data_IF_912881861797
#
_entry.id   IF_912881861797
#
_cell.length_a   1.000
_cell.length_b   1.000
_cell.length_c   1.000
_cell.angle_alpha   90.00
_cell.angle_beta   90.00
_cell.angle_gamma   90.00
#
_symmetry.space_group_name_H-M   'P 1'
#
loop_
_entity.id
_entity.type
_entity.pdbx_description
1 polymer ?
#
# COMPACT_ATOMS: atom_id res chain seq x y z
N UNK A 1 16.07 3.20 -22.51
CA UNK A 1 15.50 2.31 -21.53
C UNK A 1 16.37 0.86 -20.82
N UNK A 2 16.62 0.78 -19.92
CA UNK A 2 17.28 -0.29 -19.58
C UNK A 2 16.89 -1.44 -20.51
N UNK A 3 17.50 -2.53 -20.43
CA UNK A 3 17.36 -3.72 -21.35
C UNK A 3 16.64 -4.71 -19.96
N UNK A 4 16.41 -4.43 -18.43
CA UNK A 4 15.86 -4.93 -17.75
C UNK A 4 15.50 -3.78 -16.19
N UNK A 5 13.89 -4.58 -15.89
CA UNK A 5 13.59 -3.66 -14.62
C UNK A 5 15.36 -3.59 -13.43
N UNK A 6 15.89 -4.28 -13.78
CA UNK A 6 16.92 -4.79 -12.65
C UNK A 6 17.72 -3.61 -12.03
N UNK A 7 18.23 -3.25 -13.31
CA UNK A 7 18.99 -1.70 -13.20
C UNK A 7 18.42 -0.16 -12.47
N UNK A 8 17.30 -0.35 -12.55
CA UNK A 8 16.63 0.88 -12.02
C UNK A 8 16.26 0.47 -10.87
N UNK A 9 16.24 -0.51 -10.15
CA UNK A 9 16.03 -1.25 -8.85
C UNK A 9 17.30 -0.99 -8.15
N UNK A 10 18.05 -1.27 -8.71
CA UNK A 10 19.31 -0.81 -8.28
C UNK A 10 19.83 0.28 -7.89
N UNK A 11 19.45 1.30 -8.71
CA UNK A 11 20.07 2.85 -8.75
C UNK A 11 18.85 3.31 -7.73
N UNK A 12 17.39 2.91 -7.65
CA UNK A 12 16.62 3.09 -6.31
C UNK A 12 17.15 2.82 -5.11
N UNK A 13 17.80 1.44 -5.20
CA UNK A 13 17.68 1.05 -4.06
C UNK A 13 19.29 1.62 -3.12
N UNK A 14 20.36 1.97 -4.02
CA UNK A 14 21.56 3.19 -3.50
C UNK A 14 21.00 4.35 -3.46
N UNK A 15 19.91 4.81 -3.82
CA UNK A 15 19.14 5.80 -3.17
C UNK A 15 18.85 6.08 -2.00
N UNK A 16 18.08 4.55 -1.68
CA UNK A 16 17.45 4.52 -0.51
C UNK A 16 18.50 4.33 0.75
N UNK A 17 19.52 3.65 0.02
CA UNK A 17 20.77 3.71 1.43
C UNK A 17 21.28 5.25 1.68
N UNK A 18 21.23 6.02 0.46
CA UNK A 18 21.62 6.90 0.90
C UNK A 18 21.48 7.88 2.04
N UNK A 19 19.57 7.65 1.54
CA UNK A 19 18.70 8.86 2.09
C UNK A 19 18.54 8.03 3.87
N UNK A 20 18.31 7.02 3.91
CA UNK A 20 17.70 6.57 4.81
C UNK A 20 18.42 5.45 5.73
N UNK A 21 19.23 5.29 5.21
CA UNK A 21 20.65 4.64 5.39
C UNK A 21 20.57 2.98 5.08
N UNK A 22 21.44 2.11 5.36
CA UNK A 22 21.75 0.96 4.83
C UNK A 22 20.63 0.27 5.60
N UNK A 23 20.58 0.45 6.91
CA UNK A 23 19.81 -0.42 7.69
C UNK A 23 18.27 0.01 8.30
N UNK A 24 18.03 0.83 6.58
CA UNK A 24 16.12 1.21 6.71
C UNK A 24 15.42 -0.29 6.30
N UNK A 25 14.34 -0.44 7.29
CA UNK A 25 13.19 -1.20 6.79
C UNK A 25 12.19 -1.60 5.86
N UNK A 26 12.57 -1.24 4.61
CA UNK A 26 11.67 -0.69 4.04
C UNK A 26 12.22 -1.75 3.34
N UNK A 27 10.76 -2.76 2.68
CA UNK A 27 10.98 -3.73 1.47
C UNK A 27 10.68 -3.66 0.32
N UNK A 28 11.38 -4.06 -0.95
CA UNK A 28 11.15 -3.88 -2.12
C UNK A 28 10.00 -4.25 -2.88
N UNK A 29 9.10 -3.65 -3.04
CA UNK A 29 7.45 -3.88 -3.46
C UNK A 29 7.67 -4.07 -5.34
N UNK A 30 7.63 -3.48 -5.85
CA UNK A 30 7.40 -3.12 -7.21
C UNK A 30 8.20 -2.67 -8.19
N UNK A 31 8.75 -2.62 -9.09
CA UNK A 31 9.19 -1.60 -10.13
C UNK A 31 7.88 -1.72 -11.70
N UNK A 32 7.50 -0.64 -12.37
CA UNK A 32 7.20 -0.93 -13.76
C UNK A 32 7.31 0.60 -14.40
N UNK A 33 7.14 0.23 -15.35
CA UNK A 33 6.83 1.82 -16.14
C UNK A 33 5.60 2.03 -16.55
N UNK A 34 4.93 3.33 -16.30
CA UNK A 34 3.32 3.84 -15.70
C UNK A 34 3.21 4.20 -17.70
N UNK A 35 2.13 3.96 -17.84
CA UNK A 35 1.68 3.77 -19.31
C UNK A 35 1.70 5.46 -19.62
N UNK A 36 2.25 5.94 -20.64
CA UNK A 36 2.96 7.24 -21.21
C UNK A 36 3.59 7.49 -20.24
N UNK A 37 4.37 7.33 -19.86
CA UNK A 37 5.86 7.83 -19.21
C UNK A 37 6.86 7.49 -19.81
N UNK A 38 8.13 8.25 -19.26
CA UNK A 38 9.59 7.97 -19.66
C UNK A 38 10.29 7.69 -18.52
N UNK A 39 10.25 6.49 -17.16
CA UNK A 39 10.55 6.62 -16.35
C UNK A 39 9.82 5.06 -15.36
N UNK A 40 10.21 4.85 -14.75
CA UNK A 40 10.75 3.56 -14.20
C UNK A 40 10.07 3.91 -12.43
N UNK A 41 8.85 3.63 -12.34
CA UNK A 41 8.34 3.77 -10.66
C UNK A 41 8.79 2.57 -9.79
N UNK A 42 9.76 2.88 -8.67
CA UNK A 42 9.71 1.65 -7.98
C UNK A 42 8.99 1.80 -6.78
N UNK A 43 8.70 1.11 -5.76
CA UNK A 43 8.20 0.87 -5.01
C UNK A 43 8.61 0.50 -3.83
N UNK A 44 8.91 0.94 -2.46
CA UNK A 44 9.89 0.03 -1.19
C UNK A 44 8.24 0.38 -0.25
N UNK A 45 8.51 -0.37 0.03
CA UNK A 45 7.09 -0.60 1.27
C UNK A 45 7.66 -0.65 3.19
N UNK A 46 7.42 -0.47 4.01
CA UNK A 46 7.13 -1.20 5.28
C UNK A 46 5.91 -2.11 5.64
N UNK A 47 6.59 -2.82 6.31
CA UNK A 47 5.68 -4.21 6.53
C UNK A 47 6.09 -4.18 8.52
N UNK A 48 4.56 -4.19 9.03
CA UNK A 48 4.72 -4.66 10.61
C UNK A 48 4.40 -5.70 10.59
N UNK A 49 4.95 -7.00 11.23
CA UNK A 49 4.98 -8.10 11.31
C UNK A 49 4.02 -9.10 10.37
N UNK A 50 4.90 -8.53 9.03
CA UNK A 50 4.14 -9.21 7.72
C UNK A 50 3.27 -9.13 7.43
N UNK A 51 2.51 -7.46 8.01
CA UNK A 51 1.16 -7.08 7.15
C UNK A 51 2.01 -5.56 6.38
N UNK A 52 1.32 -5.63 5.49
CA UNK A 52 1.51 -4.43 4.40
C UNK A 52 1.26 -2.87 4.92
N UNK A 53 1.82 -2.12 4.86
CA UNK A 53 1.28 -0.80 5.60
C UNK A 53 1.33 0.27 4.54
N UNK A 54 0.71 1.56 5.15
CA UNK A 54 0.34 2.57 4.19
C UNK A 54 1.85 3.27 3.81
N UNK A 55 3.42 3.09 4.74
CA UNK A 55 4.44 3.61 4.69
C UNK A 55 4.68 3.15 3.77
N UNK A 56 4.89 3.75 2.12
CA UNK A 56 5.78 3.68 1.12
C UNK A 56 6.95 4.71 0.71
N UNK A 57 7.71 4.07 0.69
CA UNK A 57 8.69 5.49 -0.46
C UNK A 57 8.41 4.83 -1.93
N UNK A 58 8.15 5.88 -2.91
CA UNK A 58 8.11 5.88 -4.30
C UNK A 58 9.37 6.02 -4.55
N UNK A 59 9.61 6.04 -5.70
CA UNK A 59 10.60 6.07 -6.61
C UNK A 59 10.48 6.59 -8.15
N UNK A 60 11.37 7.31 -8.66
CA UNK A 60 11.26 7.63 -10.24
C UNK A 60 12.41 7.71 -10.77
N UNK A 61 12.77 6.56 -11.51
CA UNK A 61 13.89 6.68 -11.89
C UNK A 61 13.68 6.41 -13.60
N UNK A 62 14.29 7.70 -14.22
CA UNK A 62 14.68 8.06 -15.40
C UNK A 62 15.09 7.27 -16.30
N UNK A 63 15.39 7.10 -17.57
CA UNK A 63 15.97 6.07 -18.49
C UNK A 63 17.28 6.28 -18.61
N UNK A 64 17.69 7.65 -18.16
CA UNK A 64 19.16 7.84 -18.11
C UNK A 64 19.92 7.29 -17.12
N UNK A 65 19.00 7.30 -16.10
CA UNK A 65 19.82 5.97 -14.75
C UNK A 65 19.67 7.26 -13.21
N UNK A 66 18.90 8.08 -13.45
CA UNK A 66 19.04 8.67 -12.37
C UNK A 66 17.46 8.90 -11.92
N UNK A 67 17.29 8.99 -10.41
CA UNK A 67 16.58 9.22 -9.50
C UNK A 67 15.97 10.40 -9.50
N UNK A 68 14.62 10.72 -10.32
CA UNK A 68 14.52 12.16 -10.83
C UNK A 68 13.49 13.20 -9.78
N UNK A 69 12.87 11.65 -8.58
CA UNK A 69 11.91 12.42 -7.81
C UNK A 69 12.04 11.31 -7.00
N UNK A 70 11.02 11.99 -5.83
CA UNK A 70 11.12 10.65 -4.59
C UNK A 70 9.79 10.94 -3.59
N UNK A 71 9.15 10.35 -3.04
CA UNK A 71 8.01 10.20 -2.08
C UNK A 71 7.98 9.25 -1.13
N UNK A 72 8.09 10.11 0.27
CA UNK A 72 7.78 9.20 1.00
C UNK A 72 7.00 9.88 2.49
N UNK A 73 5.94 9.64 2.09
CA UNK A 73 5.11 11.05 2.97
C UNK A 73 4.68 10.50 4.20
N UNK A 74 4.48 8.74 4.28
CA UNK A 74 4.59 8.32 5.70
C UNK A 74 5.60 7.57 6.31
N UNK A 75 6.87 8.24 5.99
CA UNK A 75 8.04 8.04 6.83
C UNK A 75 7.96 7.71 8.26
N UNK A 76 8.30 6.79 8.51
CA UNK A 76 8.27 6.46 10.36
C UNK A 76 7.39 6.50 10.96
N UNK A 77 6.32 6.32 10.43
CA UNK A 77 4.95 6.05 11.23
C UNK A 77 4.64 4.96 11.61
N UNK A 78 5.28 4.24 11.65
CA UNK A 78 4.85 2.93 11.99
C UNK A 78 6.31 2.78 13.29
N UNK A 79 7.61 3.30 13.12
CA UNK A 79 8.59 2.74 13.99
C UNK A 79 7.90 2.69 15.25
N UNK A 80 8.28 1.45 16.11
CA UNK A 80 8.53 0.61 17.32
C UNK A 80 7.05 0.50 17.54
N UNK A 81 6.24 0.56 16.26
CA UNK A 81 4.79 -0.59 16.61
C UNK A 81 4.83 -2.55 16.49
N UNK A 82 4.43 -2.52 17.14
CA UNK A 82 4.42 -4.29 17.16
C UNK A 82 2.93 -4.28 17.34
N UNK A 83 2.53 -5.35 16.21
CA UNK A 83 1.07 -5.53 16.14
C UNK A 83 1.01 -6.66 16.87
N UNK A 84 -0.03 -7.03 17.54
CA UNK A 84 -0.24 -8.14 17.91
C UNK A 84 -1.34 -9.09 16.87
N UNK A 85 -1.09 -10.33 16.59
CA UNK A 85 -1.49 -11.01 15.11
C UNK A 85 -2.76 -11.50 15.45
N UNK A 86 -3.12 -11.71 17.18
CA UNK A 86 -4.63 -12.44 17.24
C UNK A 86 -5.79 -11.09 16.64
N UNK A 87 -5.13 -9.98 16.73
CA UNK A 87 -5.99 -8.84 17.25
C UNK A 87 -5.79 -8.24 15.30
N UNK A 88 -5.05 -8.26 14.52
CA UNK A 88 -4.95 -7.87 13.61
C UNK A 88 -5.95 -9.58 12.72
N UNK A 89 -5.91 -10.44 13.03
CA UNK A 89 -6.77 -11.20 12.42
C UNK A 89 -7.93 -11.06 12.95
N UNK A 90 -8.34 -10.69 13.56
CA UNK A 90 -9.32 -10.77 14.80
C UNK A 90 -10.29 -9.26 13.65
N UNK A 91 -9.46 -8.24 13.49
CA UNK A 91 -9.57 -7.37 13.20
C UNK A 91 -10.07 -7.49 11.37
N UNK A 92 -9.48 -8.06 10.48
CA UNK A 92 -9.83 -8.69 9.36
C UNK A 92 -11.14 -9.26 9.45
N UNK A 93 -11.28 -10.22 10.22
CA UNK A 93 -12.61 -10.54 9.88
C UNK A 93 -14.07 -9.63 10.28
N UNK A 94 -13.68 -8.77 11.37
CA UNK A 94 -14.57 -7.73 11.90
C UNK A 94 -14.57 -6.78 10.34
N UNK A 95 -13.91 -6.48 9.71
CA UNK A 95 -13.74 -5.59 8.50
C UNK A 95 -14.89 -6.25 8.00
N UNK A 96 -14.51 -7.87 7.36
CA UNK A 96 -15.12 -8.09 6.24
C UNK A 96 -16.93 -8.38 6.81
N UNK A 97 -17.36 -8.82 8.42
CA UNK A 97 -18.75 -8.30 8.47
C UNK A 97 -18.80 -6.70 8.56
N UNK A 98 -18.57 -5.80 8.95
CA UNK A 98 -18.85 -4.43 8.71
C UNK A 98 -19.07 -4.05 7.56
N UNK A 99 -18.37 -4.57 6.50
CA UNK A 99 -18.54 -4.36 4.92
C UNK A 99 -19.95 -5.00 4.62
N UNK A 100 -20.11 -6.09 4.88
CA UNK A 100 -21.65 -6.90 4.74
C UNK A 100 -22.18 -6.31 5.49
N UNK A 101 -22.42 -5.91 6.46
CA UNK A 101 -23.38 -4.90 7.21
C UNK A 101 -23.18 -3.10 6.47
N UNK A 102 -22.69 -2.89 6.07
CA UNK A 102 -22.72 -1.42 5.80
C UNK A 102 -23.40 -1.46 3.82
N UNK A 103 -23.07 -2.22 3.12
CA UNK A 103 -23.23 -2.82 1.88
C UNK A 103 -24.63 -3.56 1.88
N UNK A 104 -24.91 -3.99 2.89
CA UNK A 104 -26.14 -5.08 2.89
C UNK A 104 -26.07 -5.84 2.03
N UNK A 105 -25.01 -6.73 1.78
CA UNK A 105 -24.64 -7.58 0.21
C UNK A 105 -23.28 -8.42 0.89
N UNK A 106 -23.24 -9.15 0.13
CA UNK A 106 -22.22 -10.10 0.19
C UNK A 106 -20.89 -10.23 -0.86
N UNK A 107 -21.83 -9.16 -1.74
CA UNK A 107 -21.20 -9.33 -3.19
C UNK A 107 -20.26 -8.26 -3.40
N UNK A 108 -18.96 -8.34 -2.92
CA UNK A 108 -18.25 -7.64 -3.02
C UNK A 108 -16.73 -8.18 -3.27
N UNK A 109 -15.96 -7.65 -3.34
CA UNK A 109 -14.14 -8.16 -3.70
C UNK A 109 -13.54 -7.34 -2.73
N UNK A 110 -12.71 -7.82 -1.82
CA UNK A 110 -11.47 -7.24 -1.06
C UNK A 110 -10.28 -7.77 -2.40
N UNK A 111 -10.13 -6.09 -3.00
CA UNK A 111 -9.11 -6.55 -3.75
C UNK A 111 -7.81 -6.01 -3.35
N UNK A 112 -7.77 -5.27 -2.18
CA UNK A 112 -6.37 -5.15 -1.24
C UNK A 112 -6.47 -4.67 -0.12
N UNK A 113 -5.62 -4.87 0.99
CA UNK A 113 -5.80 -4.95 2.73
C UNK A 113 -4.61 -4.38 2.91
N UNK A 114 -4.16 -3.28 4.01
CA UNK A 114 -3.32 -2.79 4.33
C UNK A 114 -3.32 -1.87 5.68
N UNK A 115 -2.35 -2.11 6.88
CA UNK A 115 -2.68 -1.39 7.69
C UNK A 115 -1.98 0.32 7.47
N UNK A 116 -2.87 1.03 8.39
CA UNK A 116 -3.21 2.34 8.33
C UNK A 116 -3.27 2.78 9.79
N UNK A 117 -3.02 4.15 10.31
CA UNK A 117 -3.72 4.79 10.99
C UNK A 117 -4.81 5.91 10.62
N UNK A 118 -5.83 5.80 11.68
CA UNK A 118 -6.93 6.91 11.95
C UNK A 118 -6.69 8.56 11.74
N UNK A 119 -7.37 9.13 11.40
CA UNK A 119 -7.53 10.92 12.65
C UNK A 119 -7.05 10.65 13.61
N UNK A 120 -7.30 9.57 14.81
CA UNK A 120 -7.10 9.73 16.26
C UNK A 120 -5.38 9.26 16.15
N UNK A 121 -4.98 8.76 15.02
CA UNK A 121 -3.69 7.92 15.23
C UNK A 121 -3.62 6.64 15.70
N UNK A 122 -4.73 5.98 15.88
CA UNK A 122 -5.04 4.61 15.85
C UNK A 122 -5.29 3.87 14.76
N UNK A 123 -4.36 2.41 14.99
CA UNK A 123 -3.85 1.35 13.75
C UNK A 123 -5.24 0.82 13.11
N UNK A 124 -5.63 1.17 12.24
CA UNK A 124 -6.30 0.12 11.62
C UNK A 124 -6.34 -0.94 10.64
N UNK A 125 -6.91 -1.99 10.38
CA UNK A 125 -6.98 -2.52 9.24
C UNK A 125 -8.01 -1.97 8.08
N UNK A 126 -7.35 -1.50 6.99
CA UNK A 126 -7.75 -1.20 6.10
C UNK A 126 -8.15 -1.98 4.84
N UNK A 127 -9.47 -1.90 4.40
CA UNK A 127 -9.91 -2.91 3.64
C UNK A 127 -10.45 -2.28 1.88
N UNK A 128 -9.67 -2.59 0.84
CA UNK A 128 -9.84 -1.61 -0.15
C UNK A 128 -11.40 -2.70 -0.75
N UNK A 129 -12.54 -2.28 -1.30
CA UNK A 129 -13.46 -2.97 -2.12
C UNK A 129 -13.66 -2.73 -3.18
N UNK A 130 -14.19 -3.76 -3.61
CA UNK A 130 -14.79 -3.42 -5.18
C UNK A 130 -15.98 -3.96 -5.37
N UNK A 131 -17.33 -3.42 -5.86
CA UNK A 131 -18.89 -3.92 -5.62
C UNK A 131 -19.33 -3.34 -6.77
N UNK A 132 -20.38 -3.86 -7.42
CA UNK A 132 -21.42 -3.23 -8.06
C UNK A 132 -22.66 -2.16 -7.32
N UNK A 133 -22.92 -0.85 -7.89
CA UNK A 133 -24.65 -0.48 -7.81
C UNK A 133 -24.82 -0.98 -8.87
N UNK A 134 -26.45 -0.93 -8.88
CA UNK A 134 -27.40 -0.88 -9.65
C UNK A 134 -28.50 -0.11 -9.58
N UNK A 135 -28.18 0.74 -10.68
CA UNK A 135 -30.09 1.76 -10.49
C UNK A 135 -31.35 1.03 -11.46
N UNK A 136 -30.84 -0.10 -11.32
CA UNK A 136 -32.66 -0.77 -12.49
C UNK A 136 -32.05 -0.84 -13.61
N UNK A 137 -31.03 0.09 -14.38
CA UNK A 137 -30.81 0.28 -15.86
C UNK A 137 -29.33 -0.43 -16.17
N UNK A 138 -28.70 0.23 -15.19
CA UNK A 138 -27.14 0.21 -15.87
C UNK A 138 -26.54 -0.27 -14.38
N UNK A 139 -25.29 -0.95 -14.73
CA UNK A 139 -24.15 -1.32 -13.38
C UNK A 139 -23.11 -0.31 -13.37
N UNK A 140 -22.48 -0.18 -12.14
CA UNK A 140 -21.73 0.79 -11.90
C UNK A 140 -20.15 0.46 -11.07
N UNK A 141 -19.50 0.09 -11.41
CA UNK A 141 -18.48 -0.72 -10.52
C UNK A 141 -18.01 0.62 -9.80
N UNK A 142 -17.77 0.57 -8.21
CA UNK A 142 -17.33 1.12 -7.04
C UNK A 142 -16.46 0.65 -6.53
N UNK A 143 -15.19 1.10 -6.20
CA UNK A 143 -14.13 0.96 -5.45
C UNK A 143 -14.30 1.65 -4.30
N UNK A 144 -13.95 1.12 -3.17
CA UNK A 144 -14.33 2.03 -1.71
C UNK A 144 -13.16 2.00 -0.32
N UNK A 145 -13.60 2.04 0.82
CA UNK A 145 -12.32 1.17 1.18
C UNK A 145 -13.20 1.77 3.00
N UNK A 146 -12.85 0.44 3.41
CA UNK A 146 -13.41 0.48 5.04
C UNK A 146 -12.62 -0.46 5.61
N UNK A 147 -12.53 0.92 7.14
CA UNK A 147 -11.60 0.75 7.97
C UNK A 147 -11.84 -0.04 9.45
N UNK A 148 -11.12 -0.67 10.06
CA UNK A 148 -11.67 -1.12 11.30
C UNK A 148 -10.60 -1.11 12.36
N UNK A 149 -10.48 -0.76 13.39
CA UNK A 149 -9.68 -0.83 14.27
C UNK A 149 -9.11 -1.86 14.73
N UNK A 150 -7.56 -1.68 14.98
CA UNK A 150 -6.78 -2.82 15.24
C UNK A 150 -6.69 -2.77 17.27
N UNK A 151 -7.57 -3.66 17.98
CA UNK A 151 -7.46 -3.67 19.30
C UNK A 151 -6.24 -4.22 19.76
#
# INVERSE_FOLDING_TARGET
>A
PFDNDDEAIKIAEEFMIKIFGSDHDYDFESCKIPPQRFYYEVIYRKYVNGYRTDDYVRLWVNFDGEVCAFSAFNRDRYDHIAINRPSAIASQQRSKSNIVDTLNSENFTIVDQYISKNEEGKLVMVSVIEYSLTDGVSVYPIKDEVSVVIE
#
